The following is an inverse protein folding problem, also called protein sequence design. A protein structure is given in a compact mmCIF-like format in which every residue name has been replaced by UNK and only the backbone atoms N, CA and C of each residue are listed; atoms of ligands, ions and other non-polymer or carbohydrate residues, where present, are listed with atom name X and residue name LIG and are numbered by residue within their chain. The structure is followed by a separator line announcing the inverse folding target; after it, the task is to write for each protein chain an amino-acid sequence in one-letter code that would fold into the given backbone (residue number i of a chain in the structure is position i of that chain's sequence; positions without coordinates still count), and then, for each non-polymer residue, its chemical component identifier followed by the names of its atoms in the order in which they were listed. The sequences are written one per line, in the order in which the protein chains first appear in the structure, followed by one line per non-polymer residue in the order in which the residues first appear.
data_IF_748838679234
#
_entry.id   IF_748838679234
#
_cell.length_a   1.000
_cell.length_b   1.000
_cell.length_c   1.000
_cell.angle_alpha   90.00
_cell.angle_beta   90.00
_cell.angle_gamma   90.00
#
_symmetry.space_group_name_H-M   'P 1'
#
loop_
_entity.id
_entity.type
_entity.pdbx_description
1 polymer ?
#
# COMPACT_ATOMS: atom_id res chain seq x y z
N UNK A 1 -21.26 -36.02 -49.25
CA UNK A 1 -20.66 -34.82 -49.35
C UNK A 1 -21.23 -34.11 -47.57
N UNK A 2 -21.04 -33.92 -46.70
CA UNK A 2 -21.23 -33.43 -45.52
C UNK A 2 -20.95 -31.97 -45.21
N UNK A 3 -21.87 -30.86 -45.02
CA UNK A 3 -21.74 -29.91 -45.21
C UNK A 3 -21.82 -29.39 -43.47
N UNK A 4 -21.07 -28.82 -43.16
CA UNK A 4 -20.55 -28.70 -41.54
C UNK A 4 -20.49 -27.16 -41.23
N UNK A 5 -21.71 -27.00 -40.51
CA UNK A 5 -22.19 -25.99 -40.52
C UNK A 5 -21.26 -25.56 -39.16
N UNK A 6 -20.12 -24.76 -39.31
CA UNK A 6 -19.50 -24.22 -38.17
C UNK A 6 -19.82 -22.78 -37.37
N UNK A 7 -20.14 -23.29 -36.20
CA UNK A 7 -21.15 -21.99 -35.27
C UNK A 7 -20.20 -21.23 -34.20
N UNK A 8 -19.60 -19.84 -34.77
CA UNK A 8 -18.78 -19.21 -34.06
C UNK A 8 -19.05 -19.03 -32.41
N UNK A 9 -18.68 -19.72 -31.47
CA UNK A 9 -19.09 -19.16 -29.90
C UNK A 9 -18.13 -17.86 -29.88
N UNK A 10 -18.77 -17.05 -29.76
CA UNK A 10 -17.46 -15.35 -28.80
C UNK A 10 -17.62 -15.88 -27.62
N UNK A 11 -16.72 -16.55 -26.65
CA UNK A 11 -16.52 -16.44 -25.73
C UNK A 11 -15.72 -15.09 -24.96
N UNK A 12 -16.81 -14.25 -24.64
CA UNK A 12 -15.99 -13.23 -23.46
C UNK A 12 -14.89 -12.90 -22.88
N UNK A 13 -14.00 -13.15 -23.02
CA UNK A 13 -13.24 -13.06 -21.56
C UNK A 13 -13.24 -12.39 -21.02
N UNK A 14 -13.91 -12.63 -19.92
CA UNK A 14 -13.88 -11.85 -18.63
C UNK A 14 -12.62 -11.62 -18.01
N UNK A 15 -11.96 -10.58 -18.55
CA UNK A 15 -10.90 -9.97 -18.24
C UNK A 15 -10.65 -10.32 -16.46
N UNK A 16 -10.30 -10.92 -16.04
CA UNK A 16 -10.30 -11.06 -15.08
C UNK A 16 -8.97 -10.66 -14.69
N UNK A 17 -9.29 -9.18 -13.65
CA UNK A 17 -8.55 -8.67 -13.08
C UNK A 17 -6.66 -9.27 -12.22
N UNK A 18 -5.98 -9.59 -12.67
CA UNK A 18 -4.77 -10.38 -12.06
C UNK A 18 -4.45 -9.46 -10.95
N UNK A 19 -4.77 -10.23 -9.75
CA UNK A 19 -4.66 -9.94 -8.55
C UNK A 19 -2.83 -10.20 -8.46
N UNK A 20 -2.21 -8.76 -8.73
CA UNK A 20 -0.97 -8.78 -8.87
C UNK A 20 -0.41 -9.55 -7.38
N UNK A 21 0.53 -10.27 -6.86
CA UNK A 21 1.03 -10.48 -5.79
C UNK A 21 1.77 -8.90 -5.10
N UNK A 22 1.23 -8.52 -4.30
CA UNK A 22 1.86 -7.36 -3.49
C UNK A 22 2.85 -6.80 -3.52
N UNK A 23 3.57 -6.06 -3.98
CA UNK A 23 5.04 -5.67 -3.87
C UNK A 23 5.37 -5.18 -2.74
N UNK A 24 5.00 -5.60 -2.03
CA UNK A 24 5.61 -4.97 -0.73
C UNK A 24 6.32 -6.63 0.34
N UNK A 25 7.45 -5.80 0.88
CA UNK A 25 7.71 -6.76 2.22
C UNK A 25 7.34 -6.16 3.55
N UNK A 26 7.50 -7.16 4.29
CA UNK A 26 7.02 -7.13 5.70
C UNK A 26 8.26 -6.57 6.09
N UNK A 27 8.22 -5.25 7.36
CA UNK A 27 9.08 -5.10 8.06
C UNK A 27 9.37 -5.08 9.34
N UNK A 28 8.07 -6.26 9.55
CA UNK A 28 7.83 -6.98 11.09
C UNK A 28 8.72 -7.58 11.25
N UNK A 29 8.98 -8.30 12.15
CA UNK A 29 10.00 -9.17 12.31
C UNK A 29 9.46 -10.97 12.57
N UNK A 30 8.22 -10.65 13.29
CA UNK A 30 6.90 -12.18 13.37
C UNK A 30 6.10 -11.99 12.79
N UNK A 31 5.38 -13.01 12.09
CA UNK A 31 5.21 -13.18 10.29
C UNK A 31 3.29 -12.78 10.44
N UNK A 32 3.64 -12.47 9.24
CA UNK A 32 1.90 -11.78 9.45
C UNK A 32 1.93 -10.08 9.62
N UNK A 33 2.06 -8.99 8.46
CA UNK A 33 1.69 -7.77 8.96
C UNK A 33 0.48 -7.56 8.87
N UNK A 34 -0.27 -6.61 10.51
CA UNK A 34 -1.47 -6.69 10.59
C UNK A 34 -1.79 -5.72 10.37
N UNK A 35 -1.34 -5.31 8.71
CA UNK A 35 -1.13 -4.22 7.32
C UNK A 35 -1.17 -4.69 6.47
N UNK A 36 -2.54 -4.57 5.33
CA UNK A 36 -2.41 -4.95 4.28
C UNK A 36 -3.00 -3.41 3.35
N UNK A 37 -2.07 -3.36 2.05
CA UNK A 37 -2.00 -2.22 1.63
C UNK A 37 -1.91 -2.22 -0.37
N UNK A 38 -3.21 -1.83 -0.61
CA UNK A 38 -3.45 -1.99 -2.26
C UNK A 38 -3.57 -0.41 -2.65
N UNK A 39 -2.65 0.20 -3.47
CA UNK A 39 -2.76 1.22 -3.94
C UNK A 39 -3.25 1.82 -5.92
N UNK A 40 -3.28 2.85 -6.07
CA UNK A 40 -3.44 3.87 -7.23
C UNK A 40 -3.08 5.26 -7.59
N UNK A 41 -2.26 5.67 -8.38
CA UNK A 41 -2.43 4.66 -9.98
C UNK A 41 -1.14 3.67 -9.64
N UNK A 42 -0.93 2.44 -10.06
CA UNK A 42 -0.28 1.45 -10.18
C UNK A 42 0.36 1.59 -11.65
N UNK A 43 1.94 1.88 -11.72
CA UNK A 43 3.00 1.88 -10.60
C UNK A 43 2.68 3.48 -9.97
N UNK A 44 3.13 3.84 -8.55
CA UNK A 44 3.50 4.81 -7.86
C UNK A 44 3.89 5.74 -8.37
N UNK A 45 3.48 7.09 -8.49
CA UNK A 45 3.98 8.44 -9.81
C UNK A 45 5.19 8.72 -8.54
N UNK A 46 6.08 8.85 -9.85
CA UNK A 46 7.71 9.60 -9.41
C UNK A 46 8.04 10.49 -8.34
N UNK A 47 8.47 10.82 -7.81
CA UNK A 47 8.98 12.21 -6.63
C UNK A 47 8.68 13.51 -7.99
N UNK A 48 8.52 14.22 -6.91
CA UNK A 48 8.59 15.72 -7.41
C UNK A 48 7.38 15.95 -8.95
N UNK A 49 6.54 14.88 -9.23
CA UNK A 49 5.92 15.28 -9.90
C UNK A 49 4.32 16.03 -9.33
N UNK A 50 4.30 15.66 -8.11
CA UNK A 50 3.26 16.29 -7.39
C UNK A 50 1.56 15.73 -7.57
N UNK A 51 1.84 14.44 -8.34
CA UNK A 51 0.78 13.03 -8.47
C UNK A 51 0.51 12.80 -7.13
N UNK A 52 -0.81 12.54 -6.48
CA UNK A 52 -0.87 11.80 -5.51
C UNK A 52 -1.09 9.98 -6.01
N UNK A 53 -1.13 9.60 -4.76
CA UNK A 53 -1.41 7.96 -4.54
C UNK A 53 -2.28 8.53 -3.77
N UNK A 54 -3.72 7.17 -4.20
CA UNK A 54 -4.55 7.07 -2.96
C UNK A 54 -3.68 5.38 -2.79
N UNK A 55 -3.69 5.33 -1.52
CA UNK A 55 -3.19 3.94 -0.58
C UNK A 55 -4.29 3.35 0.18
N UNK A 56 -4.99 2.34 -0.22
CA UNK A 56 -6.40 1.45 0.53
C UNK A 56 -5.76 0.86 1.18
N UNK A 57 -5.68 1.13 2.58
CA UNK A 57 -4.85 0.38 4.14
C UNK A 57 -6.08 -0.02 4.54
N UNK A 58 -5.40 -1.72 4.98
CA UNK A 58 -6.55 -2.65 5.89
C UNK A 58 -5.95 -2.62 6.99
N UNK A 59 -5.97 -2.56 7.77
CA UNK A 59 -5.47 -2.66 9.47
C UNK A 59 -6.07 -3.03 10.64
N UNK A 60 -5.04 -3.81 11.66
CA UNK A 60 -5.96 -4.22 12.83
C UNK A 60 -5.24 -4.33 13.51
N UNK A 61 -5.55 -3.89 15.05
CA UNK A 61 -5.32 -3.33 16.24
C UNK A 61 -4.32 -4.84 16.95
N UNK A 62 -3.64 -4.37 17.88
CA UNK A 62 -2.91 -5.50 18.51
C UNK A 62 -3.71 -6.16 19.95
N UNK A 63 -3.78 -7.43 19.93
CA UNK A 63 -4.27 -8.24 21.23
C UNK A 63 -5.49 -8.07 21.00
N UNK A 64 -6.20 -8.10 19.80
CA UNK A 64 -7.65 -7.99 20.15
C UNK A 64 -8.59 -6.69 20.71
N UNK A 65 -7.39 -5.72 21.02
CA UNK A 65 -7.88 -4.16 21.31
C UNK A 65 -8.54 -3.47 20.36
N UNK A 66 -8.48 -1.87 20.67
CA UNK A 66 -9.25 -1.07 19.55
C UNK A 66 -8.54 -0.10 19.30
N UNK A 67 -8.56 0.51 18.58
CA UNK A 67 -7.33 2.00 17.95
C UNK A 67 -8.51 3.15 19.16
N UNK A 68 -7.60 4.01 19.36
CA UNK A 68 -7.73 5.03 20.09
C UNK A 68 -7.28 6.15 19.75
N UNK A 69 -7.69 7.36 19.97
CA UNK A 69 -7.14 8.52 19.39
C UNK A 69 -5.83 9.10 18.73
N UNK A 70 -5.16 8.46 19.75
CA UNK A 70 -3.90 8.75 19.92
C UNK A 70 -3.04 8.02 18.68
N UNK A 71 -3.77 6.91 18.14
CA UNK A 71 -3.50 6.05 17.26
C UNK A 71 -3.17 6.47 15.71
N UNK A 72 -2.19 5.80 14.93
CA UNK A 72 -1.54 6.32 14.10
C UNK A 72 -1.36 5.90 12.73
N UNK A 73 -1.49 6.02 11.43
CA UNK A 73 -0.62 5.21 10.61
C UNK A 73 0.52 6.43 10.16
N UNK A 74 1.80 5.94 9.42
CA UNK A 74 2.92 6.93 8.65
C UNK A 74 3.72 5.77 7.86
N UNK A 75 3.22 7.20 6.68
CA UNK A 75 4.03 6.77 5.49
C UNK A 75 5.22 7.76 5.98
N UNK A 76 6.55 6.87 5.62
CA UNK A 76 7.86 7.40 5.63
C UNK A 76 8.30 6.92 4.60
N UNK A 77 8.82 8.22 3.86
CA UNK A 77 9.81 7.72 2.36
C UNK A 77 11.46 8.43 2.53
N UNK A 78 11.91 7.37 1.69
CA UNK A 78 13.24 7.13 2.04
C UNK A 78 14.28 7.13 0.57
N UNK A 79 15.48 7.84 0.48
CA UNK A 79 15.90 7.54 -0.54
C UNK A 79 17.51 6.96 -0.19
N UNK A 80 18.22 6.31 -0.67
CA UNK A 80 19.80 6.01 -0.59
C UNK A 80 20.32 6.28 1.19
N UNK A 81 19.12 6.43 2.46
CA UNK A 81 19.34 6.23 3.91
C UNK A 81 20.24 7.47 4.21
N UNK A 82 19.34 8.63 3.69
CA UNK A 82 20.38 9.71 4.32
C UNK A 82 19.14 10.81 4.54
N UNK A 83 19.41 11.95 5.63
CA UNK A 83 18.66 12.39 6.74
C UNK A 83 17.55 13.78 6.01
N UNK A 84 16.59 13.22 5.08
CA UNK A 84 15.49 13.80 4.98
C UNK A 84 14.47 13.29 3.99
N UNK A 85 13.69 12.58 5.03
CA UNK A 85 12.40 11.81 5.16
C UNK A 85 11.48 12.57 5.27
N UNK A 86 10.73 13.02 4.34
CA UNK A 86 9.19 13.49 4.83
C UNK A 86 8.23 12.07 5.22
N UNK A 87 7.44 12.29 6.43
CA UNK A 87 6.80 11.74 6.78
C UNK A 87 5.18 12.06 6.64
N UNK A 88 4.12 11.50 6.75
CA UNK A 88 2.85 12.00 6.97
C UNK A 88 2.36 10.96 8.14
N UNK A 89 2.06 11.12 9.33
CA UNK A 89 1.23 10.77 10.23
C UNK A 89 0.01 11.38 10.49
N UNK A 90 -0.85 9.81 9.75
CA UNK A 90 -2.72 10.26 9.84
C UNK A 90 -3.31 9.53 10.53
N UNK A 91 -4.12 10.04 11.09
CA UNK A 91 -5.19 9.09 11.83
C UNK A 91 -5.97 8.11 11.68
N UNK A 92 -5.75 6.77 12.33
CA UNK A 92 -6.75 5.56 12.22
C UNK A 92 -8.19 5.99 12.63
N UNK A 93 -9.44 5.26 12.14
CA UNK A 93 -10.41 5.50 12.68
C UNK A 93 -10.49 4.74 13.95
N UNK A 94 -10.67 5.47 15.07
CA UNK A 94 -11.26 5.03 16.50
C UNK A 94 -12.01 4.31 16.80
N UNK A 95 -11.91 3.35 17.79
CA UNK A 95 -13.13 2.47 18.27
C UNK A 95 -13.13 1.44 17.14
N UNK A 96 -12.48 0.98 16.87
CA UNK A 96 -12.30 0.08 15.68
C UNK A 96 -11.62 -1.49 16.14
N UNK A 97 -11.27 -2.71 16.24
CA UNK A 97 -10.45 -3.39 15.96
C UNK A 97 -9.96 -3.77 14.57
N UNK A 98 -10.50 -3.26 13.69
CA UNK A 98 -9.92 -3.88 12.21
C UNK A 98 -10.53 -1.97 11.25
N UNK A 99 -10.16 -1.73 10.44
CA UNK A 99 -10.64 -0.84 9.49
C UNK A 99 -9.89 -1.28 8.28
N UNK A 100 -10.48 -0.65 6.95
CA UNK A 100 -10.14 0.01 5.83
C UNK A 100 -10.60 1.61 5.72
N UNK A 101 -9.27 2.12 5.03
CA UNK A 101 -9.26 3.47 4.96
C UNK A 101 -8.28 3.76 3.83
N UNK A 102 -9.16 4.34 2.99
CA UNK A 102 -7.87 5.09 1.96
C UNK A 102 -7.25 7.22 3.02
N UNK A 103 -6.17 6.90 2.58
CA UNK A 103 -4.83 8.13 2.47
C UNK A 103 -4.78 8.55 1.60
N UNK A 104 -4.61 9.72 0.85
CA UNK A 104 -4.09 10.42 -0.20
C UNK A 104 -2.30 11.30 0.11
N UNK A 105 -1.31 10.50 -0.64
CA UNK A 105 -0.49 11.08 -0.23
C UNK A 105 0.09 11.58 -1.83
N UNK A 106 0.57 12.75 -1.20
CA UNK A 106 1.35 12.92 -2.53
C UNK A 106 2.96 12.69 -2.50
N UNK A 107 3.34 11.71 -3.63
CA UNK A 107 4.95 11.41 -3.51
C UNK A 107 6.00 13.07 -3.22
N UNK A 108 6.73 12.52 -1.69
CA UNK A 108 7.57 14.28 -2.04
C UNK A 108 8.99 13.97 -2.95
N UNK A 109 9.60 15.05 -3.27
CA UNK A 109 10.75 14.82 -4.30
C UNK A 109 11.97 13.97 -3.63
N UNK A 110 12.47 13.57 -4.20
CA UNK A 110 13.85 12.38 -3.91
C UNK A 110 15.20 13.27 -5.34
N UNK A 111 16.24 13.71 -5.06
CA UNK A 111 17.10 14.06 -5.64
C UNK A 111 17.95 12.78 -5.92
N UNK A 112 17.62 11.13 -4.78
CA UNK A 112 18.81 10.78 -4.85
C UNK A 112 17.91 9.16 -5.55
N UNK A 113 18.79 8.56 -6.49
CA UNK A 113 18.13 6.76 -6.49
C UNK A 113 17.91 6.00 -5.33
N UNK A 114 17.06 5.05 -5.24
CA UNK A 114 16.68 4.09 -4.90
C UNK A 114 15.74 4.39 -3.63
N UNK A 115 14.50 4.19 -3.69
CA UNK A 115 13.04 4.76 -3.07
C UNK A 115 12.76 3.63 -2.27
N UNK A 116 12.39 3.96 -1.17
CA UNK A 116 11.45 2.87 -0.08
C UNK A 116 10.46 3.59 0.33
N UNK A 117 9.30 3.29 0.15
CA UNK A 117 7.88 3.89 0.88
C UNK A 117 7.75 2.85 1.80
N UNK A 118 8.02 3.39 3.33
CA UNK A 118 7.51 2.29 4.69
C UNK A 118 6.28 2.88 5.14
N UNK A 119 5.49 1.77 5.24
CA UNK A 119 3.90 2.15 5.79
C UNK A 119 3.99 1.50 6.77
N UNK A 120 3.55 2.04 8.36
CA UNK A 120 3.92 2.03 9.23
C UNK A 120 2.55 2.49 10.43
N UNK A 121 1.63 1.25 11.22
CA UNK A 121 0.66 1.47 12.11
C UNK A 121 1.10 1.16 13.26
N UNK A 122 0.44 2.15 13.65
CA UNK A 122 1.06 2.00 15.33
C UNK A 122 -0.54 2.08 16.02
N UNK A 123 -0.34 0.91 17.07
CA UNK A 123 -1.74 1.19 18.30
C UNK A 123 -0.97 1.10 19.04
N UNK A 124 -1.57 1.97 20.50
CA UNK A 124 -0.95 2.32 21.83
C UNK A 124 0.66 2.33 21.68
N UNK A 125 1.01 3.57 20.77
CA UNK A 125 2.55 3.49 20.59
C UNK A 125 3.15 2.44 20.26
N UNK A 126 3.00 1.54 20.14
CA UNK A 126 3.70 0.10 19.66
C UNK A 126 3.12 0.32 18.11
N UNK A 127 4.11 -0.76 17.15
CA UNK A 127 4.11 -1.19 16.02
C UNK A 127 2.92 -2.23 16.12
N UNK A 128 2.07 -2.46 15.30
CA UNK A 128 1.33 -2.86 14.85
C UNK A 128 0.86 -3.79 13.62
N UNK A 129 1.94 -3.07 12.50
CA UNK A 129 1.85 -3.85 11.57
C UNK A 129 3.07 -2.38 10.91
N UNK A 130 3.70 -3.06 9.53
CA UNK A 130 5.08 -2.51 8.37
C UNK A 130 5.39 -3.03 7.68
N UNK A 131 5.20 -2.46 6.40
CA UNK A 131 5.05 -3.27 5.35
C UNK A 131 6.51 -2.01 4.07
N UNK A 132 6.73 -2.65 3.48
CA UNK A 132 7.94 -1.78 2.68
C UNK A 132 7.53 -2.20 1.49
N UNK A 133 7.64 -0.65 0.20
CA UNK A 133 7.44 -1.15 -1.08
C UNK A 133 8.96 -0.79 -1.36
N UNK A 134 9.64 -1.54 -1.85
CA UNK A 134 11.18 -1.24 -3.03
C UNK A 134 11.04 -0.77 -4.06
N UNK A 135 11.05 0.15 -4.75
CA UNK A 135 11.55 0.35 -5.94
C UNK A 135 12.50 0.78 -6.35
N UNK A 136 12.62 0.34 -7.68
CA UNK A 136 14.20 0.37 -8.42
C UNK A 136 13.82 2.17 -9.43
N UNK A 137 12.83 2.35 -9.68
CA UNK A 137 12.20 3.16 -10.36
C UNK A 137 10.55 3.87 -9.87
N UNK A 138 10.44 5.17 -9.29
CA UNK A 138 9.06 5.09 -9.64
C UNK A 138 8.59 5.90 -10.81
N UNK A 139 8.05 5.54 -11.28
CA UNK A 139 7.50 6.07 -12.60
C UNK A 139 6.61 7.31 -12.66
#
# INVERSE_FOLDING_TARGET
MMNKNFSFIFILLAIFSVVTPNDYESCFEQDVPNLEVSFQPDPIPAPGTGNPTIFTVTGTALNNSIFVDTDLIEFNYYSNFLESNPSYSLKVPYGKGTFTQNYTITTPEFTQSNHVIQIVLFNNYQMAGCIRFKRDHFQ
#
